data_IF_032580214996
#
_entry.id   IF_032580214996
#
_cell.length_a   1.000
_cell.length_b   1.000
_cell.length_c   1.000
_cell.angle_alpha   90.00
_cell.angle_beta   90.00
_cell.angle_gamma   90.00
#
_symmetry.space_group_name_H-M   'P 1'
#
loop_
_entity.id
_entity.type
_entity.pdbx_description
1 polymer ?
#
# COMPACT_ATOMS: atom_id res chain seq x y z
N UNK A 1 10.82 12.53 14.17
CA UNK A 1 9.81 11.93 14.74
C UNK A 1 9.85 10.18 14.29
N UNK A 2 10.36 9.79 16.09
CA UNK A 2 10.71 8.40 15.95
C UNK A 2 9.27 7.58 15.57
N UNK A 3 8.99 6.93 14.87
CA UNK A 3 7.97 5.80 14.63
C UNK A 3 8.49 4.46 14.86
N UNK A 4 7.43 3.50 16.12
CA UNK A 4 8.18 2.54 16.69
C UNK A 4 6.90 1.29 15.47
N UNK A 5 8.08 0.47 15.51
CA UNK A 5 7.93 -0.96 15.09
C UNK A 5 6.54 -1.41 15.66
N UNK A 6 5.58 -1.60 14.90
CA UNK A 6 4.00 -2.09 15.97
C UNK A 6 4.56 -3.75 16.04
N UNK A 7 3.94 -4.29 17.41
CA UNK A 7 3.79 -5.80 17.79
C UNK A 7 3.28 -6.48 16.71
N UNK A 8 3.43 -7.60 16.94
CA UNK A 8 2.79 -8.44 16.07
C UNK A 8 1.36 -8.42 16.47
N UNK A 9 0.58 -8.80 17.35
CA UNK A 9 -0.54 -8.83 17.56
C UNK A 9 -1.20 -7.21 16.80
N UNK A 10 -0.63 -6.12 17.21
CA UNK A 10 -1.29 -4.79 15.92
C UNK A 10 -1.34 -5.16 14.64
N UNK A 11 -0.19 -5.65 14.15
CA UNK A 11 0.11 -6.13 12.74
C UNK A 11 -1.29 -6.92 11.97
N UNK A 12 -1.09 -8.13 12.89
CA UNK A 12 -2.87 -9.18 12.70
C UNK A 12 -4.08 -7.87 12.29
N UNK A 13 -4.09 -7.52 13.97
CA UNK A 13 -5.32 -6.46 14.08
C UNK A 13 -5.63 -5.44 12.86
N UNK A 14 -4.53 -4.70 12.59
CA UNK A 14 -4.61 -3.98 11.70
C UNK A 14 -4.60 -4.39 10.04
N UNK A 15 -4.31 -5.75 9.15
CA UNK A 15 -4.07 -6.58 8.51
C UNK A 15 -6.06 -6.82 8.56
N UNK A 16 -6.34 -7.59 9.31
CA UNK A 16 -7.76 -8.19 9.93
C UNK A 16 -8.60 -7.00 9.20
N UNK A 17 -8.52 -5.58 9.17
CA UNK A 17 -9.10 -4.96 8.70
C UNK A 17 -8.85 -4.34 7.03
N UNK A 18 -7.69 -4.61 6.24
CA UNK A 18 -7.29 -4.30 4.90
C UNK A 18 -6.86 -6.21 4.31
N UNK A 19 -7.98 -6.85 4.53
CA UNK A 19 -7.73 -8.07 4.47
C UNK A 19 -7.20 -8.29 2.81
N UNK A 20 -7.32 -7.35 2.28
CA UNK A 20 -6.25 -7.51 0.67
C UNK A 20 -4.90 -7.19 0.37
N UNK A 21 -4.45 -6.64 1.59
CA UNK A 21 -2.96 -6.92 1.93
C UNK A 21 -2.46 -7.85 2.50
N UNK A 22 -1.72 -7.99 2.03
CA UNK A 22 -0.55 -9.73 2.26
C UNK A 22 0.34 -9.29 3.45
N UNK A 23 0.86 -10.00 4.02
CA UNK A 23 2.31 -10.02 4.92
C UNK A 23 3.54 -11.14 4.15
N UNK A 24 4.08 -10.38 4.02
CA UNK A 24 5.28 -10.65 3.86
C UNK A 24 6.81 -9.99 4.57
N UNK A 25 7.37 -11.05 5.81
CA UNK A 25 8.32 -10.75 6.52
C UNK A 25 8.06 -9.57 7.15
N UNK A 26 8.76 -8.62 6.57
CA UNK A 26 8.41 -7.25 7.50
C UNK A 26 7.55 -6.08 6.62
N UNK A 27 7.19 -6.54 5.62
CA UNK A 27 6.19 -5.69 5.27
C UNK A 27 4.63 -5.90 4.81
N UNK A 28 3.85 -5.57 3.88
CA UNK A 28 2.60 -5.74 3.34
C UNK A 28 2.69 -5.29 2.25
N UNK A 29 2.11 -6.18 1.20
CA UNK A 29 1.55 -6.52 -0.42
C UNK A 29 0.54 -6.28 -1.15
N UNK A 30 0.23 -5.75 -2.36
CA UNK A 30 -1.83 -5.72 -2.21
C UNK A 30 -0.85 -5.75 -4.22
N UNK A 31 -1.88 -6.08 -4.86
CA UNK A 31 -1.56 -5.89 -6.62
C UNK A 31 -3.03 -5.55 -6.71
N UNK A 32 -2.80 -4.65 -7.55
CA UNK A 32 -3.96 -3.97 -8.44
C UNK A 32 -4.22 -3.90 -9.63
N UNK A 33 -5.82 -4.72 -10.22
CA UNK A 33 -5.32 -4.62 -11.43
C UNK A 33 -6.62 -3.30 -12.25
N UNK A 34 -6.19 -3.32 -12.97
CA UNK A 34 -6.80 -1.88 -13.74
C UNK A 34 -7.09 -2.67 -15.10
N UNK A 35 -7.75 -1.84 -16.03
CA UNK A 35 -8.66 -2.08 -17.23
C UNK A 35 -7.19 -1.79 -18.38
N UNK A 36 -6.67 -0.90 -18.27
CA UNK A 36 -5.43 -0.57 -18.90
C UNK A 36 -4.13 0.30 -18.33
N UNK A 37 -3.28 0.27 -18.89
CA UNK A 37 -1.61 1.23 -18.76
C UNK A 37 -1.95 2.62 -18.26
N UNK A 38 -2.98 3.04 -18.88
CA UNK A 38 -3.22 4.68 -18.76
C UNK A 38 -4.26 4.90 -17.37
N UNK A 39 -4.57 3.54 -17.13
CA UNK A 39 -5.45 3.55 -15.87
C UNK A 39 -4.94 3.22 -14.82
N UNK A 40 -3.89 2.59 -15.10
CA UNK A 40 -2.82 2.04 -13.79
C UNK A 40 -1.73 3.50 -13.56
N UNK A 41 -1.41 3.86 -14.53
CA UNK A 41 -0.52 5.18 -14.31
C UNK A 41 -1.46 5.98 -13.49
N UNK A 42 -2.76 6.31 -13.76
CA UNK A 42 -3.53 7.68 -13.33
C UNK A 42 -3.43 7.04 -11.42
N UNK A 43 -3.45 5.71 -11.27
CA UNK A 43 -3.39 4.98 -10.14
C UNK A 43 -2.23 5.93 -9.44
N UNK A 44 -0.89 5.24 -9.87
CA UNK A 44 0.12 5.37 -9.24
C UNK A 44 0.66 7.03 -9.03
N UNK A 45 0.25 7.67 -9.82
CA UNK A 45 0.07 9.44 -9.65
C UNK A 45 -0.70 9.67 -8.33
N UNK A 46 -2.04 9.23 -8.18
CA UNK A 46 -2.80 9.41 -7.01
C UNK A 46 -1.88 8.60 -5.57
N UNK A 47 -0.94 7.64 -5.84
CA UNK A 47 -0.48 6.66 -4.75
C UNK A 47 0.58 7.97 -4.27
N UNK A 48 1.24 8.78 -5.51
CA UNK A 48 2.28 9.48 -5.55
C UNK A 48 2.14 10.54 -4.30
N UNK A 49 0.84 11.68 -4.57
CA UNK A 49 0.40 12.34 -4.01
C UNK A 49 -0.21 11.89 -2.60
N UNK A 50 -0.49 10.64 -2.17
CA UNK A 50 -0.81 10.49 -1.27
C UNK A 50 0.60 10.06 -0.32
N UNK A 51 1.66 9.43 -1.05
CA UNK A 51 2.97 9.29 -0.11
C UNK A 51 3.65 10.60 0.19
N UNK A 52 3.82 11.60 -0.64
CA UNK A 52 3.89 12.77 -0.34
C UNK A 52 3.22 13.02 0.45
N UNK A 53 2.29 13.18 0.77
CA UNK A 53 1.62 13.77 2.12
C UNK A 53 1.96 13.25 3.62
N UNK A 54 2.23 12.06 3.22
CA UNK A 54 2.49 11.43 4.96
C UNK A 54 3.61 11.06 5.02
N UNK A 55 4.65 11.52 3.48
CA UNK A 55 6.37 11.24 3.67
C UNK A 55 6.66 9.84 4.39
N UNK A 56 5.91 9.08 3.53
CA UNK A 56 6.14 7.43 3.52
C UNK A 56 5.76 7.06 2.04
N UNK A 57 6.53 6.32 1.79
CA UNK A 57 6.56 6.14 0.51
C UNK A 57 6.49 4.57 0.05
N UNK A 58 5.62 3.77 -0.46
CA UNK A 58 6.21 2.56 -1.00
C UNK A 58 6.66 2.29 -2.49
N UNK A 59 7.20 1.45 -1.99
CA UNK A 59 7.87 0.46 -3.22
C UNK A 59 6.86 0.15 -4.20
N UNK A 60 7.10 0.41 -5.69
CA UNK A 60 5.90 0.06 -6.69
C UNK A 60 6.37 -0.65 -7.91
N UNK A 61 5.60 -1.31 -8.44
CA UNK A 61 5.92 -2.99 -9.32
C UNK A 61 4.93 -2.25 -10.80
N UNK A 62 4.82 -1.95 -11.30
CA UNK A 62 3.99 -1.65 -12.93
C UNK A 62 4.23 -2.59 -13.69
N UNK A 63 2.85 -3.64 -13.84
CA UNK A 63 3.21 -4.48 -15.23
C UNK A 63 2.09 -3.94 -15.87
N UNK A 64 2.11 -3.50 -17.00
CA UNK A 64 1.03 -2.89 -17.99
C UNK A 64 -0.27 -2.75 -17.07
N UNK A 65 -1.35 -3.51 -17.02
CA UNK A 65 -2.42 -2.75 -16.18
C UNK A 65 -2.61 -3.52 -14.68
N UNK A 66 -1.25 -3.44 -14.13
CA UNK A 66 -1.37 -4.26 -12.94
C UNK A 66 -0.03 -3.54 -12.09
N UNK A 67 -0.66 -3.21 -10.69
CA UNK A 67 0.36 -1.92 -9.95
C UNK A 67 0.40 -3.03 -8.56
N UNK A 68 2.03 -3.22 -8.20
CA UNK A 68 1.55 -3.90 -6.92
C UNK A 68 2.51 -2.89 -6.24
N UNK A 69 2.20 -2.78 -4.89
CA UNK A 69 2.72 -1.79 -4.03
C UNK A 69 3.00 -2.50 -2.65
N UNK A 70 4.30 -2.51 -2.27
CA UNK A 70 5.00 -2.96 -1.12
C UNK A 70 5.41 -1.92 -0.02
N UNK A 71 5.07 -2.23 1.17
CA UNK A 71 5.00 -1.09 2.38
C UNK A 71 5.62 -2.11 3.72
N UNK A 72 6.44 -0.85 3.49
CA UNK A 72 7.83 -1.41 5.13
C UNK A 72 8.35 0.22 5.70
N UNK A 73 8.70 0.04 6.97
CA UNK A 73 9.19 1.22 7.35
C UNK A 73 11.06 0.94 7.79
N UNK A 74 11.69 0.87 6.85
CA UNK A 74 13.01 1.04 7.10
C UNK A 74 13.36 1.30 8.44
N UNK A 75 13.56 2.17 8.58
CA UNK A 75 13.84 3.04 9.77
C UNK A 75 13.55 2.47 10.99
N UNK A 76 12.48 1.87 11.12
CA UNK A 76 11.84 1.00 11.99
C UNK A 76 12.22 -0.46 12.19
N UNK A 77 12.78 -1.07 10.64
CA UNK A 77 13.12 -1.94 11.17
C UNK A 77 11.82 -3.19 10.35
N UNK A 78 10.34 -2.60 10.30
CA UNK A 78 9.53 -3.64 9.94
C UNK A 78 8.52 -2.22 9.68
N UNK A 79 6.93 -2.92 9.98
CA UNK A 79 5.78 -2.09 9.94
C UNK A 79 5.45 -1.18 10.82
N UNK A 80 5.00 -0.28 10.75
CA UNK A 80 4.05 0.38 11.45
C UNK A 80 3.16 0.96 11.11
N UNK A 81 2.72 2.01 11.91
CA UNK A 81 1.12 2.84 11.39
C UNK A 81 1.20 3.64 10.35
N UNK A 82 2.85 4.05 9.49
CA UNK A 82 2.36 4.57 8.64
C UNK A 82 2.25 3.53 7.52
N UNK A 83 2.30 2.66 7.70
CA UNK A 83 2.18 1.38 6.25
C UNK A 83 1.32 0.85 6.23
N UNK A 84 0.07 1.01 7.53
CA UNK A 84 -1.52 0.93 7.35
C UNK A 84 -1.59 1.84 7.00
N UNK A 85 -1.51 3.49 7.35
CA UNK A 85 -2.55 4.20 7.24
C UNK A 85 -2.13 4.60 5.85
N UNK A 86 -1.02 4.36 5.11
CA UNK A 86 -0.82 4.81 3.52
C UNK A 86 -1.53 3.24 3.04
N UNK A 87 -1.54 2.33 3.49
CA UNK A 87 -2.29 0.66 3.32
C UNK A 87 -3.92 1.48 2.50
N UNK A 88 -4.76 2.19 3.86
CA UNK A 88 -6.04 2.41 3.35
C UNK A 88 -6.00 3.91 2.78
N UNK A 89 -5.06 4.75 2.61
CA UNK A 89 -4.84 5.97 1.03
C UNK A 89 -4.83 5.22 0.44
N UNK A 90 -3.84 4.31 -0.39
CA UNK A 90 -3.99 3.30 -1.14
C UNK A 90 -5.07 2.62 -1.92
N UNK A 91 -5.60 2.17 -1.31
CA UNK A 91 -7.30 1.18 -1.40
C UNK A 91 -8.34 2.21 -1.69
N UNK A 92 -8.02 3.17 -1.24
CA UNK A 92 -9.11 4.64 -1.70
C UNK A 92 -8.98 5.10 -3.31
N UNK A 93 -7.51 5.24 -3.00
CA UNK A 93 -6.79 5.48 -4.51
C UNK A 93 -7.03 4.63 -5.69
N UNK A 94 -7.37 3.00 -5.55
CA UNK A 94 -7.57 2.61 -5.79
C UNK A 94 -8.99 2.30 -6.50
N UNK A 95 -9.97 2.28 -5.70
CA UNK A 95 -11.34 2.76 -5.57
C UNK A 95 -11.32 3.70 -6.44
N UNK A 96 -11.18 5.12 -6.75
CA UNK A 96 -11.23 6.25 -7.21
C UNK A 96 -10.78 5.54 -8.49
N UNK A 97 -10.02 5.06 -9.10
CA UNK A 97 -9.66 4.58 -10.26
C UNK A 97 -10.09 3.23 -10.97
N UNK A 98 -11.37 2.86 -10.24
CA UNK A 98 -12.02 1.86 -10.32
C UNK A 98 -11.27 0.34 -10.98
N UNK A 99 -10.24 0.33 -9.62
CA UNK A 99 -9.16 -1.16 -9.73
C UNK A 99 -10.52 -2.24 -9.14
N UNK A 100 -9.95 -3.48 -10.12
CA UNK A 100 -10.61 -4.55 -10.32
C UNK A 100 -10.47 -5.08 -9.00
N UNK A 101 -11.29 -5.98 -8.41
CA UNK A 101 -11.58 -6.64 -7.03
C UNK A 101 -10.72 -7.96 -7.10
N UNK A 102 -10.13 -8.27 -8.17
CA UNK A 102 -9.69 -9.57 -8.50
C UNK A 102 -8.22 -9.46 -8.71
N UNK A 103 -7.81 -8.05 -8.12
CA UNK A 103 -6.09 -7.40 -8.84
C UNK A 103 -5.37 -8.00 -8.47
#
# INVERSE_FOLDING_TARGET
MNIAKLEPEAVEDALARIPEWSRSGESIQRTYAFKDFLESMAFVNRVAARAEEVQHHPDLMIRWNKVTLTLSTHDAGGLTQLDVELAHRISAAARAEGASLGG
#
